data_IF_830535872034
#
_entry.id   IF_830535872034
#
_cell.length_a   1.000
_cell.length_b   1.000
_cell.length_c   1.000
_cell.angle_alpha   90.00
_cell.angle_beta   90.00
_cell.angle_gamma   90.00
#
_symmetry.space_group_name_H-M   'P 1'
#
loop_
_entity.id
_entity.type
_entity.pdbx_description
1 polymer ?
#
# COMPACT_ATOMS: atom_id res chain seq x y z
N UNK A 1 -4.88 13.03 -7.71
CA UNK A 1 -5.14 13.79 -8.24
C UNK A 1 -3.99 13.98 -9.38
N UNK A 2 -4.33 14.21 -10.56
CA UNK A 2 -3.17 14.89 -11.35
C UNK A 2 -2.98 16.29 -11.71
N UNK A 3 -1.76 16.15 -11.79
CA UNK A 3 -1.32 17.84 -11.63
C UNK A 3 -0.09 17.89 -12.33
N UNK A 4 0.12 16.82 -13.02
CA UNK A 4 0.85 16.44 -13.98
C UNK A 4 0.66 16.92 -15.73
N UNK A 5 1.96 17.16 -16.52
CA UNK A 5 1.12 17.86 -17.80
C UNK A 5 1.04 16.22 -18.59
N UNK A 6 1.43 15.45 -18.00
CA UNK A 6 1.32 14.37 -18.79
C UNK A 6 0.07 13.85 -19.06
N UNK A 7 -0.67 12.68 -19.54
CA UNK A 7 -1.70 12.05 -19.61
C UNK A 7 -1.35 10.83 -18.49
N UNK A 8 -2.42 10.48 -18.14
CA UNK A 8 -1.99 9.68 -16.96
C UNK A 8 -3.91 8.46 -16.89
N UNK A 9 -3.27 7.41 -17.31
CA UNK A 9 -4.60 6.49 -17.77
C UNK A 9 -5.98 6.46 -16.55
N UNK A 10 -6.78 6.31 -17.02
CA UNK A 10 -8.08 6.08 -15.90
C UNK A 10 -7.77 5.01 -14.56
N UNK A 11 -7.16 3.76 -15.19
CA UNK A 11 -7.14 2.76 -14.43
C UNK A 11 -5.99 2.89 -13.56
N UNK A 12 -4.87 3.59 -13.69
CA UNK A 12 -3.56 4.41 -13.13
C UNK A 12 -4.28 5.04 -11.95
N UNK A 13 -4.90 6.71 -12.83
CA UNK A 13 -5.48 7.09 -11.58
C UNK A 13 -6.18 6.68 -10.73
N UNK A 14 -7.13 5.51 -10.78
CA UNK A 14 -8.04 5.15 -10.13
C UNK A 14 -7.69 4.42 -8.89
N UNK A 15 -6.50 3.60 -9.28
CA UNK A 15 -5.93 3.24 -8.55
C UNK A 15 -5.24 4.38 -7.15
N UNK A 16 -4.25 4.93 -7.86
CA UNK A 16 -3.54 6.01 -6.87
C UNK A 16 -4.39 7.03 -6.27
N UNK A 17 -5.58 7.23 -6.45
CA UNK A 17 -6.88 7.78 -6.16
C UNK A 17 -7.07 6.90 -4.66
N UNK A 18 -7.10 5.99 -4.54
CA UNK A 18 -7.16 5.04 -2.97
C UNK A 18 -6.20 5.13 -1.65
N UNK A 19 -4.91 6.39 -2.40
CA UNK A 19 -4.23 6.55 -1.09
C UNK A 19 -3.20 5.49 -0.52
N UNK A 20 -2.55 5.97 0.22
CA UNK A 20 -1.65 5.38 1.31
C UNK A 20 -2.11 3.67 2.14
N UNK A 21 -3.17 3.86 2.55
CA UNK A 21 -3.87 3.15 3.34
C UNK A 21 -4.37 2.11 2.55
N UNK A 22 -4.41 2.42 1.31
CA UNK A 22 -5.48 1.29 0.57
C UNK A 22 -4.20 -0.02 0.62
N UNK A 23 -4.77 -1.35 1.20
CA UNK A 23 -3.99 -2.48 1.28
C UNK A 23 -4.75 -3.16 -0.09
N UNK A 24 -3.50 -3.69 -1.45
CA UNK A 24 -3.50 -4.62 -1.87
C UNK A 24 -4.04 -6.14 -1.72
N UNK A 25 -4.75 -6.69 -2.24
CA UNK A 25 -5.23 -8.15 -2.14
C UNK A 25 -3.96 -9.05 -2.02
N UNK A 26 -3.94 -9.96 -0.89
CA UNK A 26 -2.45 -10.80 -0.75
C UNK A 26 -2.57 -11.67 -2.11
N UNK A 27 -1.70 -11.70 -2.85
CA UNK A 27 -0.97 -12.46 -3.90
C UNK A 27 -1.11 -14.33 -3.85
N UNK A 28 -0.35 -14.08 -2.68
CA UNK A 28 -0.74 -15.94 -2.23
C UNK A 28 -0.90 -15.76 -0.72
N UNK A 29 -1.77 -16.95 -0.66
CA UNK A 29 -2.70 -17.12 0.77
C UNK A 29 -1.56 -17.68 1.55
N UNK A 30 -0.89 -18.83 1.40
CA UNK A 30 -0.06 -19.46 2.54
C UNK A 30 0.89 -18.70 2.97
N UNK A 31 2.26 -17.68 1.86
CA UNK A 31 2.94 -16.99 2.04
C UNK A 31 2.10 -15.51 3.15
N UNK A 32 1.14 -15.21 2.89
CA UNK A 32 0.52 -14.35 3.87
C UNK A 32 -0.07 -14.98 5.03
N UNK A 33 -0.73 -15.91 5.58
CA UNK A 33 -0.42 -16.51 6.39
C UNK A 33 0.34 -16.99 7.50
N UNK A 34 1.39 -17.51 6.64
CA UNK A 34 2.18 -17.88 7.83
C UNK A 34 3.39 -16.50 7.80
N UNK A 35 3.13 -15.06 7.07
CA UNK A 35 4.07 -13.93 7.35
C UNK A 35 2.70 -13.55 8.32
N UNK A 36 1.53 -13.66 8.76
CA UNK A 36 0.83 -13.29 9.44
C UNK A 36 1.64 -14.22 11.04
N UNK A 37 1.52 -15.75 10.92
CA UNK A 37 1.68 -16.19 11.82
C UNK A 37 3.29 -16.21 12.67
N UNK A 38 4.03 -15.51 11.80
CA UNK A 38 5.36 -15.53 12.40
C UNK A 38 4.92 -14.11 13.37
N UNK A 39 4.49 -12.94 12.52
CA UNK A 39 3.98 -11.73 13.38
C UNK A 39 3.38 -12.08 14.74
N UNK A 40 2.22 -12.46 14.61
CA UNK A 40 1.72 -12.56 15.79
C UNK A 40 2.79 -13.74 16.89
N UNK A 41 3.45 -14.98 16.78
CA UNK A 41 4.66 -15.48 17.15
C UNK A 41 5.57 -14.38 18.30
N UNK A 42 5.52 -13.67 16.97
CA UNK A 42 7.41 -12.69 17.54
C UNK A 42 6.64 -11.69 18.59
N UNK A 43 4.91 -11.52 18.75
CA UNK A 43 4.68 -10.47 19.12
C UNK A 43 4.04 -10.83 20.80
N UNK A 44 3.62 -12.04 20.90
CA UNK A 44 3.16 -12.87 22.18
C UNK A 44 4.91 -13.37 22.58
N UNK A 45 6.10 -13.48 22.18
CA UNK A 45 6.76 -13.89 22.64
C UNK A 45 7.40 -13.49 24.08
N UNK A 46 7.16 -12.31 24.08
CA UNK A 46 8.04 -11.45 25.26
C UNK A 46 6.87 -11.61 26.39
N UNK A 47 5.95 -11.93 25.97
CA UNK A 47 5.08 -12.77 27.63
C UNK A 47 5.29 -13.96 28.47
N UNK A 48 5.04 -13.57 29.23
CA UNK A 48 4.92 -14.83 30.27
C UNK A 48 4.96 -16.37 29.76
N UNK A 49 5.26 -17.30 29.65
CA UNK A 49 5.20 -18.72 29.24
C UNK A 49 3.65 -19.22 29.47
N UNK A 50 2.66 -18.49 30.73
CA UNK A 50 1.71 -19.07 30.84
C UNK A 50 0.62 -18.25 29.87
N UNK A 51 0.95 -16.40 30.25
CA UNK A 51 0.19 -16.16 29.36
C UNK A 51 0.32 -16.28 27.67
N UNK A 52 1.38 -16.41 27.31
CA UNK A 52 1.54 -16.96 25.75
C UNK A 52 1.39 -18.10 25.44
N UNK A 53 0.94 -19.21 26.18
CA UNK A 53 0.27 -20.40 26.31
C UNK A 53 -1.59 -20.01 26.46
N UNK A 54 -2.15 -19.13 27.09
CA UNK A 54 -3.49 -18.72 27.59
C UNK A 54 -3.75 -17.81 25.75
N UNK A 55 -3.12 -17.06 24.89
CA UNK A 55 -2.95 -16.65 24.13
C UNK A 55 -3.80 -17.39 22.70
N UNK A 56 -2.27 -18.30 23.00
CA UNK A 56 -2.43 -18.95 21.53
C UNK A 56 -3.43 -19.97 21.46
N UNK A 57 -4.01 -20.54 22.72
CA UNK A 57 -5.30 -21.35 22.87
C UNK A 57 -6.22 -20.36 22.24
N UNK A 58 -6.40 -19.12 22.79
CA UNK A 58 -7.76 -18.30 22.41
C UNK A 58 -7.60 -18.27 21.10
N UNK A 59 -6.31 -17.73 20.51
CA UNK A 59 -6.16 -17.14 18.89
C UNK A 59 -6.73 -18.74 17.90
N UNK A 60 -5.95 -19.65 18.65
CA UNK A 60 -6.21 -20.80 17.58
C UNK A 60 -7.09 -20.84 16.73
N UNK A 61 -8.30 -21.16 17.48
CA UNK A 61 -9.61 -21.19 16.73
C UNK A 61 -9.91 -19.90 15.65
N UNK A 62 -9.30 -19.11 16.08
CA UNK A 62 -9.76 -17.59 15.00
C UNK A 62 -9.21 -17.80 13.90
N UNK A 63 -7.46 -17.74 13.94
CA UNK A 63 -6.51 -18.51 13.06
C UNK A 63 -6.93 -19.27 12.04
N UNK A 64 -7.30 -20.43 12.83
CA UNK A 64 -7.87 -21.76 11.93
C UNK A 64 -8.76 -21.02 10.99
N UNK A 65 -9.78 -20.38 11.25
CA UNK A 65 -11.02 -20.16 10.15
C UNK A 65 -10.58 -18.81 9.32
N UNK A 66 -9.48 -18.61 9.21
CA UNK A 66 -8.64 -17.39 8.55
C UNK A 66 -8.46 -17.42 7.13
N UNK A 67 -8.20 -18.71 6.89
CA UNK A 67 -7.87 -19.18 5.00
C UNK A 67 -9.38 -19.07 4.63
N UNK A 68 -10.74 -19.11 5.07
CA UNK A 68 -12.11 -19.61 4.52
C UNK A 68 -12.92 -18.37 4.09
N UNK A 69 -12.13 -17.00 4.85
CA UNK A 69 -12.91 -16.20 4.74
C UNK A 69 -12.05 -15.03 3.64
N UNK A 70 -10.81 -15.19 3.40
CA UNK A 70 -9.26 -13.85 3.14
C UNK A 70 -9.63 -14.12 1.47
N UNK A 71 -10.19 -14.96 0.55
CA UNK A 71 -10.13 -14.40 -0.52
C UNK A 71 -11.21 -14.77 -1.16
N UNK A 72 -13.00 -14.78 -0.73
CA UNK A 72 -14.08 -14.60 -1.73
C UNK A 72 -13.98 -13.58 -2.37
N UNK A 73 -13.07 -12.94 -3.29
CA UNK A 73 -13.36 -11.86 -4.58
C UNK A 73 -12.61 -11.75 -5.90
N UNK A 74 -13.08 -12.99 -6.58
CA UNK A 74 -11.92 -13.19 -7.27
C UNK A 74 -11.88 -12.05 -8.41
N UNK A 75 -13.47 -11.94 -8.96
CA UNK A 75 -12.97 -10.67 -10.39
C UNK A 75 -12.62 -9.48 -9.65
N UNK A 76 -13.16 -8.43 -8.59
CA UNK A 76 -12.46 -7.52 -8.00
C UNK A 76 -11.01 -7.80 -7.84
N UNK A 77 -10.67 -8.91 -7.29
CA UNK A 77 -8.94 -8.90 -6.80
C UNK A 77 -8.40 -9.04 -8.67
N UNK A 78 -8.98 -9.61 -8.90
CA UNK A 78 -7.79 -10.03 -10.38
C UNK A 78 -7.76 -8.56 -11.21
N UNK A 79 -8.52 -7.48 -11.08
CA UNK A 79 -9.04 -6.47 -11.46
C UNK A 79 -7.70 -5.25 -10.74
N UNK A 80 -7.92 -5.54 -9.37
CA UNK A 80 -7.36 -5.15 -8.53
C UNK A 80 -5.47 -5.25 -9.11
N UNK A 81 -5.45 -6.23 -8.91
CA UNK A 81 -4.04 -7.08 -9.11
C UNK A 81 -3.27 -6.69 -10.77
N UNK A 82 -4.16 -6.43 -11.90
CA UNK A 82 -4.41 -5.93 -13.49
C UNK A 82 -4.27 -4.34 -13.26
N UNK A 83 -4.35 -2.99 -12.39
CA UNK A 83 -4.38 -2.06 -12.37
C UNK A 83 -3.02 -2.17 -11.50
N UNK A 84 -3.01 -2.64 -10.21
CA UNK A 84 -1.97 -2.86 -10.05
C UNK A 84 -0.15 -2.69 -10.68
N UNK A 85 -0.07 -3.77 -11.42
CA UNK A 85 0.80 -3.83 -12.55
C UNK A 85 0.64 -2.86 -13.64
N UNK A 86 -0.36 -2.47 -14.23
CA UNK A 86 -0.26 -1.30 -14.80
C UNK A 86 0.22 0.27 -14.86
N UNK A 87 -0.29 0.48 -13.39
CA UNK A 87 0.70 1.45 -12.46
C UNK A 87 1.93 1.08 -12.07
N UNK A 88 2.47 0.44 -11.73
CA UNK A 88 3.93 0.15 -11.65
C UNK A 88 4.88 0.02 -12.93
N UNK A 89 3.97 -0.67 -13.90
CA UNK A 89 4.80 -0.28 -15.81
C UNK A 89 4.49 0.88 -16.15
N UNK A 90 3.65 1.80 -16.08
CA UNK A 90 3.26 3.01 -16.25
C UNK A 90 4.38 3.94 -15.26
N UNK A 91 4.23 4.00 -13.86
CA UNK A 91 4.90 4.42 -12.84
C UNK A 91 7.10 4.13 -13.84
N UNK A 92 7.11 3.32 -14.00
CA UNK A 92 8.38 2.77 -14.47
C UNK A 92 8.97 3.39 -15.67
N UNK A 93 7.65 3.47 -16.85
CA UNK A 93 7.77 3.85 -17.88
C UNK A 93 7.94 5.51 -17.94
N UNK A 94 7.24 6.33 -17.22
CA UNK A 94 6.94 7.88 -16.98
C UNK A 94 8.02 8.46 -16.06
N UNK A 95 9.63 8.04 -15.97
CA UNK A 95 10.46 8.74 -14.67
C UNK A 95 10.23 10.14 -14.77
N UNK A 96 9.93 11.20 -15.65
CA UNK A 96 9.23 12.48 -15.43
C UNK A 96 8.17 12.75 -14.55
N UNK A 97 7.37 11.87 -14.10
CA UNK A 97 6.44 12.20 -13.40
C UNK A 97 6.59 12.07 -11.47
N UNK A 98 6.42 12.93 -10.80
CA UNK A 98 6.50 11.87 -9.26
C UNK A 98 5.50 12.49 -8.92
N UNK A 99 5.17 10.89 -7.77
CA UNK A 99 3.82 10.76 -7.29
C UNK A 99 4.40 10.73 -5.56
N UNK A 100 3.27 12.02 -5.29
CA UNK A 100 3.56 12.41 -3.93
C UNK A 100 2.23 12.26 -3.12
N UNK A 101 2.36 12.16 -2.13
CA UNK A 101 1.33 12.32 -0.60
C UNK A 101 0.72 13.49 -0.71
N UNK A 102 -0.63 13.89 -0.76
CA UNK A 102 -1.19 14.77 -0.74
C UNK A 102 -1.66 15.34 1.14
N UNK A 103 -1.26 16.78 1.25
CA UNK A 103 -1.19 17.14 2.14
C UNK A 103 -2.78 16.75 3.23
N UNK A 104 -3.84 16.92 2.45
CA UNK A 104 -4.97 16.12 2.54
C UNK A 104 -5.79 15.43 1.81
N UNK A 105 -6.52 14.62 2.35
CA UNK A 105 -7.22 13.75 1.60
C UNK A 105 -6.91 12.41 1.44
N UNK A 106 -6.04 11.97 1.94
CA UNK A 106 -5.54 10.64 1.19
C UNK A 106 -5.35 10.34 0.09
N UNK A 107 -4.92 11.49 -0.71
CA UNK A 107 -4.69 11.20 -2.31
C UNK A 107 -3.34 11.20 -2.73
N UNK A 108 -3.18 10.77 -3.62
CA UNK A 108 -1.54 10.57 -4.71
C UNK A 108 -2.09 11.64 -5.70
N UNK A 109 -1.04 12.79 -5.68
CA UNK A 109 -0.88 13.88 -6.18
C UNK A 109 0.33 13.33 -7.31
N UNK A 110 0.41 13.48 -8.47
CA UNK A 110 1.06 13.37 -9.77
C UNK A 110 1.78 14.74 -9.84
N UNK A 111 2.84 15.14 -10.12
CA UNK A 111 3.06 16.17 -10.74
C UNK A 111 4.63 16.15 -11.21
N UNK A 112 4.78 16.91 -12.27
CA UNK A 112 5.90 16.87 -13.24
C UNK A 112 6.98 17.22 -12.82
N UNK A 113 8.01 16.22 -12.68
CA UNK A 113 9.19 16.00 -11.53
C UNK A 113 9.98 17.09 -11.77
N UNK A 114 10.05 17.69 -12.55
CA UNK A 114 11.37 18.88 -12.59
C UNK A 114 10.35 20.14 -12.49
N UNK A 115 9.28 20.43 -12.13
CA UNK A 115 8.59 21.23 -11.82
C UNK A 115 8.24 21.40 -10.29
N UNK A 116 8.55 20.42 -9.97
CA UNK A 116 8.46 20.05 -8.58
C UNK A 116 9.90 20.45 -7.81
N UNK A 117 10.88 19.63 -8.57
CA UNK A 117 12.01 19.90 -7.85
C UNK A 117 12.36 21.35 -8.19
N UNK A 118 12.36 22.30 -9.18
CA UNK A 118 12.60 23.49 -9.09
C UNK A 118 12.00 24.48 -8.07
N UNK A 119 10.61 24.08 -7.68
CA UNK A 119 9.98 24.62 -6.37
C UNK A 119 10.64 24.39 -5.32
N UNK A 120 10.93 23.06 -5.00
CA UNK A 120 11.69 22.82 -3.89
C UNK A 120 13.01 23.41 -3.72
N UNK A 121 13.76 23.29 -4.77
CA UNK A 121 15.23 24.11 -4.61
C UNK A 121 14.20 25.45 -4.55
N UNK A 122 14.07 26.29 -4.72
CA UNK A 122 13.67 27.41 -4.54
C UNK A 122 12.89 28.02 -3.31
N UNK A 123 12.55 26.55 -2.85
CA UNK A 123 11.83 27.33 -1.41
C UNK A 123 13.00 26.64 -0.64
N UNK A 124 14.12 25.91 -0.65
CA UNK A 124 15.00 25.38 0.27
C UNK A 124 16.41 26.84 -0.29
N UNK A 125 16.18 27.46 -0.45
CA UNK A 125 17.48 28.45 -1.04
C UNK A 125 16.87 29.78 -0.59
N UNK A 126 15.60 29.84 0.37
CA UNK A 126 14.80 31.16 0.68
C UNK A 126 15.41 31.36 1.96
N UNK A 127 16.33 32.09 2.46
CA UNK A 127 17.38 32.02 3.40
C UNK A 127 16.21 33.27 4.14
N UNK A 128 15.27 33.57 3.77
CA UNK A 128 14.34 34.81 4.52
C UNK A 128 13.63 34.56 5.30
N UNK A 129 13.88 33.00 6.00
CA UNK A 129 13.14 32.11 7.51
C UNK A 129 13.76 32.33 8.38
#
# INVERSE_FOLDING_TARGET
MNLASAYIPLEVQGLLQLGENFCLPPKSRDKTITDFLKSFEHSIDRLPSTSRTAVRSRAFPIIKKLPDHFFDTAATNKTLFRAAHTTSKFMAENTNIIFTKADKGNVTVALDRENYLNKMKTLLADNNT
#
